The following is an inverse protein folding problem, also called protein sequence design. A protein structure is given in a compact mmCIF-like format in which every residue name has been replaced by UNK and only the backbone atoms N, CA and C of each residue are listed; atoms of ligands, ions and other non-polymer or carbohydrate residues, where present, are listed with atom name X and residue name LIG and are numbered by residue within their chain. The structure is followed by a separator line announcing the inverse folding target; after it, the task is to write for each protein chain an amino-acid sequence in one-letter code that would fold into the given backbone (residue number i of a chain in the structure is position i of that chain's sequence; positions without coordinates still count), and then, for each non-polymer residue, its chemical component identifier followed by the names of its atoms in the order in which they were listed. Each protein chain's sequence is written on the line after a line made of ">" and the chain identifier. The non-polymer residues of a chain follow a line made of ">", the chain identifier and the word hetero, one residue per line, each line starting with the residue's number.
data_IF_901001652628
#
_entry.id   IF_901001652628
#
_cell.length_a   1.000
_cell.length_b   1.000
_cell.length_c   1.000
_cell.angle_alpha   90.00
_cell.angle_beta   90.00
_cell.angle_gamma   90.00
#
_symmetry.space_group_name_H-M   'P 1'
#
loop_
_entity.id
_entity.type
_entity.pdbx_description
1 polymer ?
#
# COMPACT_ATOMS: atom_id res chain seq x y z
N UNK A 1 26.96 -16.43 1.04
CA UNK A 1 26.61 -15.59 1.70
C UNK A 1 27.35 -14.88 2.93
N UNK A 2 27.60 -13.05 2.83
CA UNK A 2 28.69 -12.53 3.63
C UNK A 2 27.28 -12.41 4.50
N UNK A 3 27.59 -12.38 5.50
CA UNK A 3 26.95 -12.23 7.28
C UNK A 3 26.58 -10.26 6.26
N UNK A 4 25.02 -10.15 6.68
CA UNK A 4 24.27 -9.24 6.97
C UNK A 4 23.90 -8.19 8.04
N UNK A 5 24.51 -6.64 8.51
CA UNK A 5 24.43 -6.03 9.60
C UNK A 5 23.37 -5.50 9.69
N UNK A 6 22.58 -5.28 10.04
CA UNK A 6 21.40 -4.17 10.94
C UNK A 6 21.33 -4.14 12.27
N UNK A 7 21.53 -2.57 11.91
CA UNK A 7 22.11 -2.25 13.49
C UNK A 7 23.43 -2.77 14.16
N UNK A 8 23.05 -3.37 15.47
CA UNK A 8 24.43 -3.81 15.73
C UNK A 8 23.51 -5.65 15.88
N UNK A 9 23.35 -6.04 14.86
CA UNK A 9 22.86 -7.42 14.83
C UNK A 9 23.66 -8.03 13.29
N UNK A 10 24.16 -8.97 13.68
CA UNK A 10 24.59 -9.71 12.34
C UNK A 10 23.97 -10.96 12.38
N UNK A 11 23.04 -10.66 11.05
CA UNK A 11 22.51 -11.59 10.02
C UNK A 11 22.59 -13.23 9.52
N UNK A 12 22.80 -14.18 10.10
CA UNK A 12 23.14 -15.15 9.40
C UNK A 12 22.65 -16.02 8.25
N UNK A 13 22.89 -16.39 7.08
CA UNK A 13 21.95 -17.37 6.37
C UNK A 13 21.46 -18.28 7.01
N UNK A 14 19.94 -18.55 6.35
CA UNK A 14 19.00 -19.62 6.78
C UNK A 14 18.79 -19.06 8.52
N UNK A 15 18.77 -17.64 8.61
CA UNK A 15 17.95 -17.01 9.84
C UNK A 15 16.55 -16.48 9.90
N UNK A 16 15.54 -16.77 10.76
CA UNK A 16 14.63 -15.86 10.80
C UNK A 16 14.51 -15.42 12.44
N UNK A 17 14.51 -14.23 12.38
CA UNK A 17 14.68 -13.45 14.03
C UNK A 17 13.68 -12.06 13.51
N UNK A 18 13.45 -11.83 14.89
CA UNK A 18 12.90 -10.35 15.12
C UNK A 18 14.06 -9.72 16.12
N UNK A 19 14.40 -8.54 15.52
CA UNK A 19 15.28 -7.10 15.99
C UNK A 19 14.72 -5.97 16.50
N UNK A 20 14.87 -5.05 17.25
CA UNK A 20 15.04 -3.82 17.85
C UNK A 20 15.34 -2.78 17.18
N UNK A 21 14.85 -2.02 16.12
CA UNK A 21 16.11 -0.94 16.42
C UNK A 21 15.70 0.98 17.21
N UNK A 22 16.25 0.67 18.05
CA UNK A 22 16.09 2.14 18.80
C UNK A 22 15.79 3.02 18.23
N UNK A 23 14.56 3.97 17.84
CA UNK A 23 14.80 5.02 17.10
C UNK A 23 14.96 6.44 18.23
N UNK A 24 14.46 6.28 19.53
CA UNK A 24 13.79 7.58 20.93
C UNK A 24 13.56 6.48 22.23
N UNK A 25 13.06 7.45 22.69
CA UNK A 25 12.89 7.28 24.09
C UNK A 25 11.78 7.88 24.57
N UNK A 26 10.86 7.35 25.50
CA UNK A 26 9.41 7.81 25.91
C UNK A 26 10.20 9.03 27.26
N UNK A 27 9.63 9.93 27.57
CA UNK A 27 9.07 10.73 28.87
C UNK A 27 9.79 9.32 30.04
N UNK A 28 9.06 8.02 30.12
CA UNK A 28 9.00 7.01 31.02
C UNK A 28 10.21 6.36 30.75
N UNK A 29 11.95 6.88 30.27
CA UNK A 29 12.75 6.30 29.33
C UNK A 29 12.48 5.21 29.03
N UNK A 30 11.46 4.93 28.99
CA UNK A 30 11.41 3.68 27.71
C UNK A 30 11.68 3.63 26.45
N UNK A 31 12.86 2.46 26.03
CA UNK A 31 12.94 2.52 24.76
C UNK A 31 11.57 2.74 23.70
N UNK A 32 11.74 3.58 22.48
CA UNK A 32 10.78 2.98 21.19
C UNK A 32 11.97 2.60 20.42
N UNK A 33 11.24 1.70 19.57
CA UNK A 33 12.24 1.05 18.76
C UNK A 33 11.20 0.27 17.59
N UNK A 34 11.61 0.50 16.68
CA UNK A 34 11.02 -0.38 15.05
C UNK A 34 11.00 -1.35 15.50
N UNK A 35 10.15 -2.35 15.44
CA UNK A 35 9.71 -4.03 15.37
C UNK A 35 10.08 -4.35 13.97
N UNK A 36 11.45 -5.35 13.62
CA UNK A 36 11.78 -5.82 12.75
C UNK A 36 11.87 -7.66 12.51
N UNK A 37 11.11 -7.78 11.33
CA UNK A 37 11.40 -9.12 11.37
C UNK A 37 12.43 -9.35 10.06
N UNK A 38 13.32 -10.61 10.47
CA UNK A 38 14.20 -10.72 9.53
C UNK A 38 13.84 -12.05 8.96
N UNK A 39 14.09 -12.44 7.42
CA UNK A 39 13.70 -14.22 6.88
C UNK A 39 14.79 -13.97 5.94
N UNK A 40 16.00 -14.67 6.30
CA UNK A 40 16.98 -15.10 5.33
C UNK A 40 16.95 -16.01 4.98
N UNK A 41 16.92 -16.53 3.24
CA UNK A 41 17.21 -17.68 2.86
C UNK A 41 18.93 -18.53 3.20
N UNK A 42 18.82 -19.70 2.61
CA UNK A 42 19.85 -20.05 3.31
C UNK A 42 21.02 -20.07 1.77
N UNK A 43 20.88 -19.49 0.47
CA UNK A 43 21.05 -18.96 -0.69
C UNK A 43 21.31 -17.48 -1.24
N UNK A 44 22.75 -17.24 -1.71
CA UNK A 44 22.27 -15.91 -2.19
C UNK A 44 21.25 -15.43 -3.21
N UNK A 45 20.68 -13.83 -2.96
CA UNK A 45 19.87 -13.61 -3.66
C UNK A 45 19.83 -11.60 -3.32
N UNK A 46 18.20 -11.70 -4.14
CA UNK A 46 18.33 -9.64 -3.74
C UNK A 46 17.86 -9.93 -2.15
N UNK A 47 17.65 -8.45 -1.45
CA UNK A 47 17.37 -8.02 -0.17
C UNK A 47 16.32 -7.35 -0.62
N UNK A 48 14.83 -7.69 0.17
CA UNK A 48 13.99 -6.48 -0.17
C UNK A 48 13.20 -6.59 1.07
N UNK A 49 13.07 -4.75 1.27
CA UNK A 49 11.81 -4.72 2.41
C UNK A 49 10.93 -4.84 2.06
N UNK A 50 9.88 -4.73 3.52
CA UNK A 50 8.21 -4.75 3.37
C UNK A 50 7.67 -3.48 4.60
N UNK A 51 7.66 -2.54 4.43
CA UNK A 51 7.45 -1.92 4.96
C UNK A 51 5.60 -1.32 5.15
N UNK A 52 5.55 -0.77 6.36
CA UNK A 52 3.97 -0.60 6.33
C UNK A 52 3.59 0.58 7.58
N UNK A 53 2.79 1.14 7.84
CA UNK A 53 2.57 2.20 8.99
C UNK A 53 3.35 3.30 8.59
N UNK A 54 3.85 3.60 7.61
CA UNK A 54 4.68 5.37 7.32
C UNK A 54 3.94 5.95 7.82
N UNK A 55 2.69 5.82 7.83
CA UNK A 55 1.09 6.79 8.41
C UNK A 55 0.71 6.02 9.48
N UNK A 56 0.63 6.44 10.72
CA UNK A 56 0.20 5.48 11.74
C UNK A 56 -1.05 4.95 11.77
N UNK A 57 -1.88 5.75 11.33
CA UNK A 57 -3.27 5.37 10.84
C UNK A 57 -3.97 4.14 9.65
N UNK A 58 -2.45 4.14 8.76
CA UNK A 58 -2.98 2.95 7.99
C UNK A 58 -2.68 1.39 8.11
N UNK A 59 -3.65 0.87 8.55
CA UNK A 59 -3.28 -0.44 9.04
C UNK A 59 -3.01 -1.64 8.67
N UNK A 60 -4.00 -1.70 7.38
CA UNK A 60 -3.54 -2.61 6.53
C UNK A 60 -2.50 -3.77 5.90
N UNK A 61 -1.47 -2.75 6.01
CA UNK A 61 -0.20 -3.20 5.75
C UNK A 61 0.42 -3.88 6.68
N UNK A 62 -0.01 -3.51 8.28
CA UNK A 62 0.42 -4.21 9.13
C UNK A 62 -0.01 -5.68 9.72
N UNK A 63 -1.37 -5.94 8.90
CA UNK A 63 -2.12 -7.09 9.26
C UNK A 63 -1.67 -7.78 7.93
N UNK A 64 -1.25 -7.45 6.29
CA UNK A 64 -0.75 -8.27 5.56
C UNK A 64 0.61 -8.71 5.75
N UNK A 65 1.69 -8.05 6.47
CA UNK A 65 2.51 -8.61 7.04
C UNK A 65 2.88 -9.76 8.05
N UNK A 66 1.86 -9.21 9.37
CA UNK A 66 1.31 -10.21 10.37
C UNK A 66 1.08 -11.68 9.48
N UNK A 67 0.08 -11.29 8.59
CA UNK A 67 -0.56 -12.84 8.02
C UNK A 67 0.00 -12.95 6.85
N UNK A 68 1.25 -12.31 6.43
CA UNK A 68 2.65 -13.07 5.51
C UNK A 68 3.50 -14.10 6.25
N UNK A 69 3.63 -13.11 7.01
CA UNK A 69 4.96 -14.09 7.80
C UNK A 69 4.92 -15.31 8.68
N UNK A 70 3.26 -15.78 9.16
CA UNK A 70 3.01 -16.64 10.17
C UNK A 70 2.01 -17.81 9.13
N UNK A 71 2.62 -17.52 7.42
CA UNK A 71 2.02 -18.42 6.81
C UNK A 71 2.70 -19.98 6.48
N UNK A 72 2.00 -20.91 6.91
CA UNK A 72 2.63 -22.02 7.40
C UNK A 72 3.49 -22.48 5.99
N UNK A 73 3.63 -21.57 4.49
CA UNK A 73 4.50 -22.42 3.85
C UNK A 73 5.34 -20.58 3.11
N UNK A 74 5.28 -20.22 3.75
CA UNK A 74 5.96 -18.81 3.87
C UNK A 74 7.90 -19.08 4.34
N UNK A 75 8.75 -19.38 2.78
CA UNK A 75 10.17 -19.48 3.29
C UNK A 75 10.46 -19.30 2.03
N UNK A 76 11.61 -18.52 2.39
CA UNK A 76 12.43 -17.87 1.49
C UNK A 76 13.48 -18.63 1.36
N UNK A 77 13.79 -19.11 0.44
CA UNK A 77 14.83 -19.76 0.28
C UNK A 77 15.87 -19.59 -0.17
N UNK A 78 16.05 -18.34 -0.70
CA UNK A 78 17.25 -17.38 -0.99
C UNK A 78 17.17 -16.06 -1.00
N UNK A 79 18.16 -15.11 -0.75
CA UNK A 79 17.98 -13.43 -0.28
C UNK A 79 17.81 -13.49 1.08
N UNK A 80 17.04 -11.99 1.16
CA UNK A 80 16.69 -11.78 2.41
C UNK A 80 15.33 -10.71 2.08
N UNK A 81 14.06 -11.23 3.17
CA UNK A 81 13.48 -10.22 3.29
C UNK A 81 13.91 -9.49 4.61
N UNK A 82 12.88 -8.20 4.70
CA UNK A 82 13.25 -7.35 5.66
C UNK A 82 11.44 -6.76 5.92
N UNK A 83 11.06 -6.98 6.80
CA UNK A 83 9.57 -6.56 7.02
C UNK A 83 9.44 -5.91 8.11
N UNK A 84 9.19 -4.81 8.07
CA UNK A 84 9.00 -3.86 8.88
C UNK A 84 7.97 -3.46 9.23
N UNK A 85 6.81 -3.94 10.16
CA UNK A 85 5.06 -3.86 10.57
C UNK A 85 4.82 -2.27 10.92
N UNK A 86 5.40 -1.63 11.60
CA UNK A 86 5.57 -0.24 11.94
C UNK A 86 6.43 0.79 11.94
N UNK A 87 6.46 1.51 10.56
CA UNK A 87 7.71 2.41 10.47
C UNK A 87 7.20 3.58 11.78
N UNK A 88 6.24 3.87 11.76
CA UNK A 88 5.94 5.24 12.73
C UNK A 88 5.03 4.44 13.82
N UNK A 89 6.01 4.21 14.29
CA UNK A 89 5.32 3.58 15.82
C UNK A 89 4.53 4.44 17.37
N UNK A 90 4.55 5.66 16.78
CA UNK A 90 4.74 6.74 17.93
C UNK A 90 2.95 6.96 16.70
N UNK A 91 2.89 7.02 15.52
CA UNK A 91 1.57 7.74 15.03
C UNK A 91 0.83 6.25 15.15
N UNK A 92 1.15 4.97 15.22
CA UNK A 92 0.21 3.71 15.28
C UNK A 92 -0.31 3.79 16.61
N UNK A 93 0.81 4.18 17.61
CA UNK A 93 0.17 4.02 18.94
C UNK A 93 -1.07 5.34 19.46
N UNK A 94 -0.85 6.31 18.73
CA UNK A 94 -1.87 7.43 18.59
C UNK A 94 -2.92 7.55 17.57
N UNK A 95 -2.94 6.40 16.73
CA UNK A 95 -4.04 6.14 15.81
C UNK A 95 -3.48 7.31 14.76
N UNK A 96 -2.60 8.03 14.48
CA UNK A 96 -2.99 9.19 13.48
C UNK A 96 -1.52 9.15 12.49
N UNK A 97 -1.90 9.82 11.42
CA UNK A 97 -1.32 9.44 10.12
C UNK A 97 0.38 10.28 10.72
N UNK A 98 0.28 11.37 11.49
CA UNK A 98 1.18 12.16 12.04
C UNK A 98 2.12 11.65 13.40
N UNK A 99 3.87 12.22 13.17
CA UNK A 99 4.16 11.86 14.31
C UNK A 99 4.14 12.93 15.32
N UNK A 100 4.31 12.53 16.77
CA UNK A 100 4.03 13.25 17.55
C UNK A 100 4.67 14.95 17.59
N UNK A 101 5.62 15.31 16.34
CA UNK A 101 6.04 16.24 16.29
C UNK A 101 5.25 17.25 14.97
N UNK A 102 4.19 16.38 15.17
CA UNK A 102 3.28 16.63 13.82
C UNK A 102 3.52 17.02 12.44
N UNK A 103 4.76 16.36 12.28
CA UNK A 103 5.19 16.13 11.08
C UNK A 103 4.56 14.55 10.17
N UNK A 104 4.07 15.21 8.82
CA UNK A 104 4.19 13.58 8.10
C UNK A 104 5.65 13.26 7.71
N UNK A 105 6.00 11.75 8.30
CA UNK A 105 7.04 10.68 8.20
C UNK A 105 7.42 10.54 6.76
N UNK A 106 6.67 10.83 5.54
CA UNK A 106 6.94 10.54 4.47
C UNK A 106 6.92 11.56 3.69
N UNK A 107 7.60 12.97 4.62
CA UNK A 107 7.55 14.56 4.23
C UNK A 107 9.44 14.51 4.45
N UNK A 108 9.59 13.77 5.12
CA UNK A 108 11.07 13.70 5.64
C UNK A 108 12.04 13.06 5.99
N UNK A 109 12.03 12.05 4.39
CA UNK A 109 13.55 11.07 4.07
C UNK A 109 13.92 12.39 3.43
N UNK A 110 15.36 11.82 3.32
CA UNK A 110 16.26 10.72 4.03
C UNK A 110 16.26 11.24 5.92
N UNK A 111 16.04 12.54 6.02
CA UNK A 111 16.01 12.48 7.43
C UNK A 111 17.60 13.21 7.88
N UNK A 112 17.76 12.82 9.18
CA UNK A 112 19.24 13.24 10.07
C UNK A 112 19.11 12.63 10.89
N UNK A 113 20.02 12.23 11.58
CA UNK A 113 20.32 11.79 12.54
C UNK A 113 20.00 12.70 13.94
N UNK A 114 20.52 14.24 13.65
CA UNK A 114 20.07 15.47 14.78
C UNK A 114 19.51 16.09 14.30
N UNK A 115 18.37 15.62 13.57
CA UNK A 115 17.07 16.63 13.11
C UNK A 115 15.93 15.91 13.99
N UNK A 116 14.47 16.39 13.29
CA UNK A 116 13.54 16.46 14.25
C UNK A 116 13.35 14.97 14.63
N UNK A 117 12.45 14.73 15.70
CA UNK A 117 11.61 13.36 15.82
C UNK A 117 11.29 12.81 14.97
N UNK A 118 10.86 13.05 13.70
CA UNK A 118 9.98 12.56 12.53
C UNK A 118 11.71 12.28 11.73
N UNK A 119 12.85 13.06 11.62
CA UNK A 119 13.83 13.36 10.67
C UNK A 119 14.68 12.02 10.92
N UNK A 120 14.84 11.79 12.79
CA UNK A 120 15.27 10.77 13.07
C UNK A 120 15.42 9.41 12.61
N UNK A 121 14.08 8.96 12.73
CA UNK A 121 12.96 7.84 12.30
C UNK A 121 13.21 7.20 11.01
N UNK A 122 12.82 8.69 10.08
CA UNK A 122 13.23 8.56 8.93
C UNK A 122 14.97 8.04 8.82
N UNK A 123 15.78 9.07 9.19
CA UNK A 123 17.40 8.51 8.70
C UNK A 123 17.34 7.22 9.38
N UNK A 124 17.14 6.41 10.34
CA UNK A 124 17.66 5.32 11.17
C UNK A 124 17.06 4.44 9.92
N UNK A 125 15.54 4.09 9.44
CA UNK A 125 14.90 3.72 8.46
C UNK A 125 15.61 3.71 7.05
N UNK A 126 16.24 4.38 6.85
CA UNK A 126 16.96 4.77 5.30
C UNK A 126 17.92 3.81 5.44
N UNK A 127 19.14 4.14 6.85
CA UNK A 127 20.22 3.58 7.01
C UNK A 127 20.53 2.40 7.21
N UNK A 128 19.92 1.75 7.83
CA UNK A 128 19.28 0.85 8.91
C UNK A 128 18.38 -0.25 7.98
N UNK A 129 18.10 0.05 6.81
CA UNK A 129 17.02 -0.86 6.50
C UNK A 129 16.93 -0.66 4.73
N UNK A 130 16.65 0.64 4.33
CA UNK A 130 16.36 0.43 2.77
C UNK A 130 17.65 0.44 2.04
N UNK A 131 18.80 1.11 2.70
CA UNK A 131 20.28 0.84 1.72
C UNK A 131 21.22 -0.44 2.28
N UNK A 132 20.23 -1.43 2.66
CA UNK A 132 20.28 -2.95 2.48
C UNK A 132 19.64 -3.42 1.61
N UNK A 133 18.83 -3.00 0.46
CA UNK A 133 17.66 -3.71 -0.31
C UNK A 133 17.67 -3.48 -1.39
N UNK A 134 17.74 -4.19 -2.34
CA UNK A 134 17.99 -3.73 -3.54
C UNK A 134 15.83 -3.69 -4.21
N UNK A 135 15.02 -4.25 -3.55
CA UNK A 135 13.92 -3.54 -3.61
C UNK A 135 13.22 -3.59 -2.51
N UNK A 136 11.57 -2.90 -2.46
CA UNK A 136 10.71 -2.32 -1.06
C UNK A 136 9.48 -2.40 -2.23
N UNK A 137 8.85 -2.70 -0.88
CA UNK A 137 7.08 -2.62 -0.99
C UNK A 137 6.88 -2.05 0.41
N UNK A 138 6.35 -0.98 0.11
CA UNK A 138 5.71 0.01 1.16
C UNK A 138 3.93 -0.43 0.92
N UNK A 139 3.58 -0.29 2.01
CA UNK A 139 2.36 -0.60 2.18
C UNK A 139 1.83 0.70 2.96
N UNK A 140 0.52 1.10 1.90
CA UNK A 140 -0.28 2.60 2.27
C UNK A 140 -1.90 2.19 2.04
N UNK A 141 -2.60 2.72 2.57
CA UNK A 141 -4.41 2.82 2.62
C UNK A 141 -4.85 4.01 2.13
N UNK A 142 -5.89 4.34 1.76
CA UNK A 142 -6.57 5.56 1.25
C UNK A 142 -6.40 5.98 3.07
N UNK A 143 -6.19 7.90 2.85
CA UNK A 143 -6.53 8.39 4.27
C UNK A 143 -7.70 8.14 5.07
N UNK A 144 -7.94 8.85 6.23
CA UNK A 144 -9.33 8.44 6.94
C UNK A 144 -10.54 8.69 6.14
N UNK A 145 -11.54 8.28 5.94
CA UNK A 145 -12.51 8.43 5.29
C UNK A 145 -12.43 8.52 3.68
N UNK A 146 -11.28 7.85 3.38
CA UNK A 146 -10.94 7.37 1.82
C UNK A 146 -10.58 6.08 2.06
N UNK A 147 -11.29 5.50 0.81
CA UNK A 147 -10.93 4.16 0.83
C UNK A 147 -10.34 3.99 -1.21
N UNK A 148 -9.31 3.13 -1.12
CA UNK A 148 -8.40 3.13 -2.49
C UNK A 148 -8.77 1.26 -2.85
N UNK A 149 -8.96 1.58 -3.95
CA UNK A 149 -9.18 0.22 -4.76
C UNK A 149 -7.16 0.02 -4.99
N UNK A 150 -7.30 -1.35 -4.46
CA UNK A 150 -5.72 -2.20 -4.57
C UNK A 150 -4.91 -1.62 -6.01
N UNK A 151 -4.00 -0.95 -5.76
CA UNK A 151 -2.98 -0.38 -6.50
C UNK A 151 -2.00 -0.46 -6.37
N UNK A 152 -1.03 -0.62 -7.38
CA UNK A 152 0.25 -0.32 -7.12
C UNK A 152 0.52 1.62 -7.75
N UNK A 153 1.63 1.59 -7.02
CA UNK A 153 2.25 3.53 -7.63
C UNK A 153 3.71 3.47 -7.84
N UNK A 154 4.20 2.98 -8.76
CA UNK A 154 5.31 3.44 -9.29
C UNK A 154 6.04 4.17 -10.46
N UNK A 155 7.58 4.31 -10.67
CA UNK A 155 7.94 4.75 -12.17
C UNK A 155 7.74 3.85 -12.73
N UNK A 156 6.65 3.68 -14.13
CA UNK A 156 6.79 2.69 -14.96
C UNK A 156 7.46 2.85 -16.02
N UNK A 157 8.59 3.82 -16.34
CA UNK A 157 9.11 4.50 -17.09
C UNK A 157 10.83 3.65 -16.67
N UNK A 158 10.46 3.08 -15.52
CA UNK A 158 11.94 2.15 -15.29
C UNK A 158 11.06 0.53 -15.24
N UNK A 159 11.79 -0.24 -16.22
CA UNK A 159 11.36 -1.40 -17.16
C UNK A 159 10.91 -2.40 -15.99
N UNK A 160 12.45 -2.10 -14.76
CA UNK A 160 12.46 -3.59 -13.49
C UNK A 160 11.24 -3.26 -12.86
N UNK A 161 11.23 -1.57 -12.32
CA UNK A 161 10.15 -1.71 -11.20
C UNK A 161 8.55 -2.12 -11.61
N UNK A 162 8.67 -1.83 -13.14
CA UNK A 162 7.01 -1.78 -14.23
C UNK A 162 6.73 -3.29 -14.07
N UNK A 163 8.03 -4.10 -14.26
CA UNK A 163 7.68 -5.62 -14.48
C UNK A 163 7.29 -6.11 -12.77
N UNK A 164 7.67 -5.77 -11.48
CA UNK A 164 7.54 -5.73 -10.53
C UNK A 164 6.15 -5.35 -10.29
N UNK A 165 5.82 -4.25 -10.97
CA UNK A 165 4.33 -3.88 -10.95
C UNK A 165 3.19 -4.97 -10.91
N UNK A 166 3.38 -5.16 -12.46
CA UNK A 166 2.52 -6.23 -13.41
C UNK A 166 2.60 -7.64 -12.83
N UNK A 167 4.00 -7.80 -12.22
CA UNK A 167 3.70 -9.22 -11.70
C UNK A 167 3.11 -9.41 -10.14
N UNK A 168 3.01 -8.24 -9.85
CA UNK A 168 2.38 -7.93 -8.35
C UNK A 168 1.13 -8.00 -8.76
N UNK A 169 0.31 -7.86 -9.67
CA UNK A 169 -0.87 -8.48 -10.30
C UNK A 169 -2.26 -7.70 -9.20
N UNK A 170 -2.17 -6.84 -9.15
CA UNK A 170 -3.69 -5.85 -8.89
C UNK A 170 -4.37 -4.89 -9.97
N UNK A 171 -5.50 -5.14 -9.48
CA UNK A 171 -6.51 -4.33 -10.39
C UNK A 171 -6.15 -2.93 -11.47
N UNK A 172 -5.44 -2.56 -11.01
CA UNK A 172 -4.43 -0.62 -11.23
C UNK A 172 -3.43 -1.00 -10.51
N UNK A 173 -2.66 -0.50 -12.24
CA UNK A 173 -1.02 0.04 -12.00
C UNK A 173 -0.93 1.69 -12.13
N UNK A 174 -0.84 2.44 -11.24
CA UNK A 174 -0.58 3.99 -11.83
C UNK A 174 0.97 4.90 -12.35
N UNK A 175 1.21 5.19 -13.11
CA UNK A 175 2.64 5.56 -13.33
C UNK A 175 2.68 7.26 -12.31
N UNK A 176 3.62 6.83 -11.51
CA UNK A 176 3.52 8.24 -10.19
C UNK A 176 4.84 8.49 -10.61
N UNK A 177 5.35 10.15 -10.18
CA UNK A 177 6.26 10.06 -9.89
C UNK A 177 6.76 10.70 -8.38
N UNK A 178 7.94 10.90 -8.16
CA UNK A 178 8.18 10.29 -6.69
C UNK A 178 7.78 11.52 -6.00
N UNK A 179 7.64 11.60 -4.51
CA UNK A 179 6.83 12.74 -4.03
C UNK A 179 8.43 13.20 -2.80
N UNK A 180 8.65 14.98 -3.14
CA UNK A 180 9.94 15.12 -2.81
C UNK A 180 9.61 14.75 -0.80
N UNK A 181 10.73 14.16 -0.05
CA UNK A 181 10.82 14.09 1.10
C UNK A 181 10.50 12.56 1.31
N UNK A 182 9.78 12.20 0.16
CA UNK A 182 8.88 10.67 0.59
C UNK A 182 10.13 9.55 0.68
N UNK A 183 9.56 8.48 1.15
CA UNK A 183 10.80 7.23 1.22
C UNK A 183 11.35 6.64 0.38
N UNK A 184 9.69 6.62 -0.58
CA UNK A 184 9.54 6.35 -2.00
C UNK A 184 11.30 7.08 -3.03
N UNK A 185 11.32 8.38 -3.14
CA UNK A 185 12.30 9.27 -3.46
C UNK A 185 13.68 8.48 -2.85
N UNK A 186 13.65 8.87 -1.48
CA UNK A 186 14.90 8.33 -1.11
C UNK A 186 15.62 6.95 -1.25
N UNK A 187 14.51 6.34 -1.50
CA UNK A 187 14.92 4.88 -1.59
C UNK A 187 15.20 4.59 -3.40
N UNK A 188 14.95 5.17 -4.19
CA UNK A 188 15.22 5.47 -5.44
C UNK A 188 16.72 6.02 -6.00
N UNK A 189 16.93 7.04 -4.89
CA UNK A 189 17.61 7.90 -4.78
C UNK A 189 19.17 7.25 -4.23
N UNK A 190 18.47 6.00 -3.86
CA UNK A 190 19.93 5.16 -3.11
C UNK A 190 19.92 3.85 -3.93
N UNK A 191 18.86 3.63 -5.14
CA UNK A 191 19.35 2.48 -5.77
C UNK A 191 17.87 1.54 -5.64
N UNK A 192 16.98 1.51 -5.12
CA UNK A 192 16.71 0.72 -4.02
C UNK A 192 15.23 1.01 -5.24
N UNK A 193 14.30 0.24 -5.76
CA UNK A 193 13.47 -0.44 -6.66
C UNK A 193 12.02 -0.20 -5.81
N UNK A 194 11.17 0.28 -5.72
CA UNK A 194 10.09 0.44 -4.77
C UNK A 194 9.06 0.48 -6.03
N UNK A 195 8.02 -0.73 -5.02
CA UNK A 195 6.45 -0.19 -5.21
C UNK A 195 5.85 0.31 -4.03
N UNK A 196 4.81 1.27 -4.06
CA UNK A 196 3.90 1.93 -3.41
C UNK A 196 2.54 0.94 -3.80
N UNK A 197 1.85 -0.01 -2.87
CA UNK A 197 1.04 -0.34 -2.87
C UNK A 197 -0.04 0.65 -1.90
N UNK A 198 -1.38 0.57 -2.61
CA UNK A 198 -2.36 1.36 -1.70
C UNK A 198 -3.49 0.94 -2.04
N UNK A 199 -4.26 0.39 -1.05
CA UNK A 199 -5.44 -0.16 -0.59
C UNK A 199 -6.72 0.12 0.85
N UNK A 200 -7.60 -0.31 0.25
CA UNK A 200 -8.31 0.28 1.61
C UNK A 200 -8.73 1.93 2.50
N UNK A 201 -8.69 1.37 3.20
CA UNK A 201 -9.33 2.88 4.18
C UNK A 201 -8.37 2.85 5.39
N UNK A 202 -8.00 4.15 6.08
CA UNK A 202 -7.00 4.31 7.20
C UNK A 202 -7.84 3.53 8.44
N UNK A 203 -7.69 3.17 9.80
CA UNK A 203 -8.00 2.41 11.11
C UNK A 203 -9.01 1.15 10.60
N UNK A 204 -8.71 0.73 9.65
CA UNK A 204 -9.64 -0.32 9.02
C UNK A 204 -8.81 -1.24 8.84
N UNK A 205 -9.41 -2.85 8.67
CA UNK A 205 -9.18 -3.62 7.90
C UNK A 205 -9.93 -4.36 7.31
N UNK A 206 -9.18 -4.06 5.73
CA UNK A 206 -10.07 -4.55 4.81
C UNK A 206 -9.55 -5.97 4.16
N UNK A 207 -10.32 -7.44 4.31
CA UNK A 207 -9.91 -8.37 3.87
C UNK A 207 -9.51 -8.55 2.23
N UNK A 208 -10.17 -7.99 1.52
CA UNK A 208 -9.70 -7.95 -0.08
C UNK A 208 -8.47 -7.06 -0.12
N UNK A 209 -8.42 -5.88 0.28
CA UNK A 209 -7.29 -5.08 0.36
C UNK A 209 -5.50 -6.26 0.85
N UNK A 210 -6.27 -6.74 2.26
CA UNK A 210 -5.33 -7.67 2.30
C UNK A 210 -4.46 -8.61 1.89
N UNK A 211 -6.11 -9.37 1.47
CA UNK A 211 -5.85 -10.50 0.87
C UNK A 211 -4.98 -10.20 -1.09
N UNK A 212 -5.02 -9.46 -1.41
CA UNK A 212 -4.97 -9.09 -2.79
C UNK A 212 -3.13 -8.49 -2.41
N UNK A 213 -2.52 -8.03 -1.08
CA UNK A 213 -1.52 -7.40 -0.70
C UNK A 213 -0.18 -8.74 -0.61
N UNK A 214 -0.89 -9.52 0.18
CA UNK A 214 -0.39 -10.84 0.60
C UNK A 214 -0.09 -11.90 -0.78
N UNK A 215 -1.16 -11.71 -1.61
CA UNK A 215 -0.75 -12.17 -2.82
C UNK A 215 0.13 -11.51 -3.91
N UNK A 216 0.04 -10.32 -3.85
CA UNK A 216 1.09 -9.42 -4.78
C UNK A 216 2.60 -9.92 -4.24
N UNK A 217 2.39 -9.61 -2.96
CA UNK A 217 3.97 -10.00 -2.41
C UNK A 217 4.75 -11.12 -2.64
N UNK A 218 3.57 -11.98 -2.65
CA UNK A 218 3.88 -13.46 -3.00
C UNK A 218 4.31 -13.67 -4.07
N UNK A 219 3.60 -12.69 -4.94
CA UNK A 219 3.98 -12.97 -6.50
C UNK A 219 5.64 -12.71 -6.72
N UNK A 220 5.54 -11.45 -6.40
CA UNK A 220 7.24 -10.65 -6.64
C UNK A 220 8.46 -11.33 -5.75
N UNK A 221 7.84 -12.28 -4.74
CA UNK A 221 9.60 -12.88 -4.15
C UNK A 221 9.27 -14.46 -5.07
N UNK A 222 8.15 -14.42 -5.72
CA UNK A 222 8.73 -15.61 -6.10
C UNK A 222 9.01 -15.40 -7.60
N UNK A 223 8.49 -14.19 -7.95
CA UNK A 223 9.60 -13.88 -9.17
C UNK A 223 11.16 -13.62 -9.41
N UNK A 224 11.14 -12.65 -7.88
CA UNK A 224 13.00 -12.96 -7.62
C UNK A 224 13.41 -13.95 -7.29
N UNK A 225 12.78 -15.37 -7.41
CA UNK A 225 12.87 -16.18 -6.74
C UNK A 225 13.63 -16.87 -5.53
N UNK A 226 13.05 -15.81 -4.72
CA UNK A 226 13.12 -15.71 -3.22
C UNK A 226 12.40 -17.07 -2.25
N UNK A 227 11.20 -16.90 -3.26
CA UNK A 227 10.33 -18.08 -3.22
C UNK A 227 10.21 -19.44 -3.86
N UNK A 228 9.72 -20.58 -3.93
CA UNK A 228 9.33 -21.60 -4.75
C UNK A 228 8.50 -21.27 -5.67
N UNK A 229 8.63 -21.56 -6.77
CA UNK A 229 7.88 -21.47 -8.00
C UNK A 229 6.63 -22.38 -7.57
N UNK A 230 5.10 -21.92 -7.78
CA UNK A 230 4.03 -22.76 -7.69
C UNK A 230 3.84 -22.81 -9.12
N UNK A 231 2.85 -23.53 -9.48
CA UNK A 231 2.47 -24.19 -10.82
C UNK A 231 1.13 -23.63 -10.70
N UNK A 232 0.66 -22.51 -10.72
CA UNK A 232 -0.28 -21.95 -11.24
C UNK A 232 -1.12 -22.60 -12.37
N UNK A 233 -2.20 -23.21 -12.83
CA UNK A 233 -2.90 -23.44 -13.70
C UNK A 233 -3.61 -21.97 -14.48
N UNK A 234 -3.78 -20.97 -14.06
CA UNK A 234 -4.17 -19.96 -14.30
C UNK A 234 -3.35 -18.41 -15.02
N UNK A 235 -2.75 -18.26 -15.95
CA UNK A 235 -2.15 -16.77 -15.85
C UNK A 235 -2.59 -15.73 -16.04
N UNK A 236 -2.57 -14.76 -14.79
CA UNK A 236 -2.83 -13.87 -15.42
C UNK A 236 -2.94 -12.85 -16.29
N UNK A 237 -3.41 -12.35 -17.04
CA UNK A 237 -3.09 -10.93 -17.82
C UNK A 237 -2.36 -10.03 -17.29
N UNK A 238 -1.55 -9.81 -18.25
CA UNK A 238 -0.77 -8.48 -18.18
C UNK A 238 -1.64 -7.55 -17.27
N UNK A 239 -1.56 -6.76 -16.17
CA UNK A 239 -2.51 -5.52 -16.17
C UNK A 239 -2.15 -3.94 -16.63
N UNK A 240 -3.22 -3.63 -17.21
CA UNK A 240 -3.36 -2.38 -17.62
C UNK A 240 -2.56 -1.09 -16.87
N UNK A 241 -1.53 -0.75 -17.12
CA UNK A 241 -1.40 0.96 -16.62
C UNK A 241 -1.62 1.90 -16.89
N UNK A 242 -2.13 2.41 -16.07
CA UNK A 242 -3.19 3.94 -15.99
C UNK A 242 -1.99 4.66 -16.17
N UNK A 243 -2.02 5.61 -17.58
CA UNK A 243 -1.14 6.65 -17.66
C UNK A 243 -1.46 8.29 -16.97
N UNK A 244 -2.98 7.82 -16.72
CA UNK A 244 -2.94 9.55 -15.46
C UNK A 244 -4.25 9.11 -14.90
N UNK A 245 -4.29 10.02 -13.76
CA UNK A 245 -5.95 9.86 -13.12
C UNK A 245 -5.82 11.48 -12.40
N UNK A 246 -7.19 11.22 -12.11
CA UNK A 246 -8.22 13.07 -11.56
C UNK A 246 -8.85 12.97 -10.27
N UNK A 247 -8.86 13.71 -9.49
CA UNK A 247 -9.94 14.15 -8.75
C UNK A 247 -10.71 14.86 -9.03
N UNK A 248 -11.99 14.36 -8.89
CA UNK A 248 -13.17 14.58 -8.68
C UNK A 248 -13.62 16.02 -7.48
N UNK A 249 -14.05 16.18 -7.99
CA UNK A 249 -14.41 17.63 -6.32
C UNK A 249 -15.85 17.57 -6.13
N UNK A 250 -16.32 18.20 -5.35
CA UNK A 250 -17.65 18.29 -4.72
C UNK A 250 -18.05 20.16 -5.88
N UNK A 251 -19.15 19.67 -5.89
CA UNK A 251 -19.48 21.54 -6.62
C UNK A 251 -20.92 21.76 -5.82
N UNK A 252 -20.63 21.32 -4.75
CA UNK A 252 -22.00 22.42 -3.58
C UNK A 252 -21.61 21.51 -2.12
N UNK A 253 -21.95 21.90 -1.15
CA UNK A 253 -21.88 21.15 -0.03
C UNK A 253 -22.76 21.10 0.51
N UNK A 254 -22.56 19.74 0.87
CA UNK A 254 -24.29 18.80 1.62
C UNK A 254 -23.71 17.74 1.89
N UNK A 255 -25.18 16.77 2.12
CA UNK A 255 -25.17 15.40 2.21
C UNK A 255 -25.24 14.21 1.03
N UNK A 256 -23.99 13.46 0.88
CA UNK A 256 -23.75 12.82 -0.14
C UNK A 256 -24.90 11.80 -0.48
N UNK A 257 -25.39 11.28 -1.14
CA UNK A 257 -25.49 10.25 -1.94
C UNK A 257 -24.55 9.08 -2.79
N UNK A 258 -23.69 8.41 -2.41
CA UNK A 258 -22.55 7.61 -4.01
C UNK A 258 -23.84 7.35 -5.03
N UNK A 259 -23.74 6.72 -6.13
CA UNK A 259 -24.08 6.18 -6.99
C UNK A 259 -23.58 5.49 -7.79
N UNK A 260 -22.16 4.97 -7.33
CA UNK A 260 -20.88 4.69 -7.73
C UNK A 260 -20.45 3.77 -6.74
N UNK A 261 -19.60 2.43 -7.47
CA UNK A 261 -18.59 2.09 -6.10
C UNK A 261 -17.43 1.74 -6.72
N UNK A 262 -16.33 1.31 -5.49
CA UNK A 262 -14.75 1.35 -6.15
C UNK A 262 -14.84 0.16 -6.61
N UNK A 263 -13.81 1.01 -7.78
CA UNK A 263 -13.63 0.09 -8.75
C UNK A 263 -14.72 -0.37 -10.18
N UNK A 264 -15.89 0.67 -10.44
CA UNK A 264 -16.60 0.67 -10.92
C UNK A 264 -15.77 1.26 -12.13
N UNK A 265 -16.19 1.12 -13.26
CA UNK A 265 -16.05 1.65 -14.91
C UNK A 265 -17.00 3.08 -14.70
N UNK A 266 -16.40 3.89 -15.20
CA UNK A 266 -17.44 4.81 -15.22
C UNK A 266 -17.14 5.69 -16.60
N UNK A 267 -18.55 6.21 -17.32
CA UNK A 267 -18.15 6.95 -18.82
C UNK A 267 -18.32 8.67 -18.29
N UNK A 268 -17.83 9.27 -19.55
CA UNK A 268 -17.86 10.80 -19.12
C UNK A 268 -19.71 11.09 -18.85
N UNK A 269 -19.78 12.37 -18.19
CA UNK A 269 -20.93 12.58 -17.89
C UNK A 269 -22.08 11.46 -16.71
N UNK A 270 -21.63 10.15 -16.42
CA UNK A 270 -22.03 9.45 -15.84
C UNK A 270 -21.87 10.17 -14.38
N UNK A 271 -23.26 10.05 -13.47
CA UNK A 271 -23.82 10.77 -11.97
C UNK A 271 -23.25 9.64 -11.36
N UNK A 272 -21.96 10.26 -10.54
CA UNK A 272 -20.87 9.19 -9.03
C UNK A 272 -21.71 9.95 -8.14
N UNK A 273 -22.85 10.88 -8.05
CA UNK A 273 -23.13 11.36 -6.73
C UNK A 273 -24.07 12.30 -6.83
N UNK A 274 -25.39 12.28 -5.55
CA UNK A 274 -26.03 13.38 -5.57
C UNK A 274 -25.38 14.18 -4.33
N UNK A 275 -25.64 15.47 -4.10
CA UNK A 275 -24.91 16.43 -3.03
C UNK A 275 -26.48 17.24 -2.49
N UNK A 276 -27.13 16.84 -1.45
CA UNK A 276 -28.48 17.19 -1.16
C UNK A 276 -28.38 18.85 -0.35
N UNK A 277 -29.43 19.19 0.47
CA UNK A 277 -29.80 19.68 1.28
C UNK A 277 -30.07 19.00 2.75
N UNK A 278 -30.32 19.49 3.84
CA UNK A 278 -30.80 18.49 4.80
C UNK A 278 -31.83 18.63 5.10
N UNK A 279 -32.69 19.20 4.28
CA UNK A 279 -34.41 19.13 3.40
C UNK A 279 -34.76 18.29 2.63
N UNK A 280 -33.77 17.90 1.53
CA UNK A 280 -33.97 16.60 0.58
C UNK A 280 -33.67 17.42 -0.77
N UNK A 281 -33.23 18.67 -0.75
CA UNK A 281 -33.55 19.38 -2.29
C UNK A 281 -31.61 18.82 -2.65
N UNK A 282 -31.96 18.60 -4.22
CA UNK A 282 -30.73 18.36 -5.09
C UNK A 282 -30.17 19.65 -4.93
N UNK A 283 -28.82 19.80 -4.30
CA UNK A 283 -27.69 21.36 -4.76
C UNK A 283 -26.80 21.02 -5.60
N UNK A 284 -26.17 19.57 -5.92
CA UNK A 284 -25.18 19.46 -6.80
C UNK A 284 -25.21 17.75 -7.25
N UNK A 285 -24.29 18.24 -8.50
CA UNK A 285 -24.86 16.42 -9.00
C UNK A 285 -23.01 16.21 -9.28
N UNK A 286 -22.34 15.25 -8.72
CA UNK A 286 -20.99 14.97 -10.02
C UNK A 286 -20.81 13.94 -10.67
N UNK A 287 -20.18 14.34 -11.45
CA UNK A 287 -20.52 13.81 -13.06
C UNK A 287 -19.22 13.25 -13.02
N UNK A 288 -18.79 12.36 -14.29
CA UNK A 288 -17.46 12.22 -14.82
C UNK A 288 -17.43 13.04 -15.83
N UNK A 289 -16.15 13.20 -15.67
CA UNK A 289 -15.67 14.26 -17.02
C UNK A 289 -14.74 13.41 -17.84
N UNK A 290 -14.19 12.12 -17.66
CA UNK A 290 -13.72 11.09 -18.58
C UNK A 290 -14.32 9.72 -17.88
N UNK A 291 -14.11 9.41 -18.88
CA UNK A 291 -14.19 7.67 -18.98
C UNK A 291 -12.92 7.14 -17.78
N UNK A 292 -13.10 5.77 -17.07
CA UNK A 292 -12.12 5.46 -16.27
C UNK A 292 -12.32 4.11 -15.26
N UNK A 293 -11.68 4.19 -14.57
CA UNK A 293 -11.87 3.11 -12.95
C UNK A 293 -11.85 3.93 -12.05
N UNK A 294 -12.97 3.58 -11.45
CA UNK A 294 -13.02 4.71 -9.92
C UNK A 294 -12.16 3.93 -8.75
N UNK A 295 -11.13 4.86 -8.49
CA UNK A 295 -9.48 3.59 -7.85
C UNK A 295 -9.60 4.76 -6.34
N UNK A 296 -10.10 5.44 -6.31
CA UNK A 296 -10.51 6.10 -4.55
C UNK A 296 -12.07 6.62 -4.95
N UNK A 297 -12.29 6.96 -3.15
CA UNK A 297 -13.73 7.12 -2.81
C UNK A 297 -13.46 7.76 -1.48
N UNK A 298 -13.74 9.59 -1.09
CA UNK A 298 -14.56 9.49 -0.37
C UNK A 298 -15.70 8.80 0.49
N UNK A 299 -15.68 8.53 2.00
CA UNK A 299 -16.51 7.36 2.55
C UNK A 299 -17.43 8.36 3.48
N UNK A 300 -17.19 9.21 3.70
CA UNK A 300 -18.32 10.09 4.91
C UNK A 300 -19.21 10.70 3.85
N UNK A 301 -20.30 10.56 4.52
CA UNK A 301 -21.78 11.08 4.00
C UNK A 301 -21.94 12.54 4.03
N UNK A 302 -20.96 13.64 4.20
CA UNK A 302 -20.95 14.75 4.41
C UNK A 302 -19.96 15.53 3.65
N UNK A 303 -19.80 16.33 2.94
CA UNK A 303 -18.81 16.92 2.17
C UNK A 303 -18.78 18.40 2.01
N UNK A 304 -18.20 19.05 1.62
CA UNK A 304 -18.03 21.13 1.31
C UNK A 304 -17.23 21.10 -0.15
N UNK A 305 -18.03 21.71 -0.55
CA UNK A 305 -17.85 22.09 -1.66
C UNK A 305 -16.17 22.38 -1.98
N UNK A 306 -15.60 21.91 -3.41
CA UNK A 306 -13.76 21.91 -3.59
C UNK A 306 -13.33 20.79 -2.94
N UNK A 307 -14.04 19.91 -1.74
CA UNK A 307 -13.37 18.35 -1.35
C UNK A 307 -13.11 17.71 -2.06
N UNK A 308 -12.23 16.72 -2.56
CA UNK A 308 -12.04 16.19 -3.48
C UNK A 308 -12.86 14.66 -2.61
N UNK A 309 -13.96 14.09 -4.00
CA UNK A 309 -14.71 12.89 -3.57
C UNK A 309 -14.00 11.63 -4.55
N UNK A 310 -13.92 11.63 -5.50
CA UNK A 310 -14.03 10.68 -7.08
C UNK A 310 -12.21 10.65 -6.93
N UNK A 311 -11.71 9.37 -7.27
CA UNK A 311 -10.44 9.46 -7.98
C UNK A 311 -10.38 8.33 -8.97
N UNK A 312 -10.48 8.83 -10.02
CA UNK A 312 -10.26 8.24 -11.51
C UNK A 312 -9.30 8.09 -12.15
N UNK A 313 -9.01 6.42 -12.51
CA UNK A 313 -7.56 5.90 -13.37
C UNK A 313 -8.28 6.00 -14.57
N UNK A 314 -7.16 6.94 -15.73
CA UNK A 314 -7.62 6.62 -16.80
C UNK A 314 -6.45 6.13 -17.64
N UNK A 315 -6.87 5.17 -18.88
CA UNK A 315 -6.26 4.70 -19.46
C UNK A 315 -6.58 4.84 -20.93
N UNK A 316 -4.91 4.69 -21.76
CA UNK A 316 -4.55 5.28 -23.53
C UNK A 316 -5.95 4.46 -24.02
N UNK A 317 -6.15 3.57 -23.85
CA UNK A 317 -7.37 2.58 -24.76
C UNK A 317 -8.43 2.73 -23.84
N UNK A 318 -9.31 3.40 -24.39
CA UNK A 318 -10.52 3.23 -23.34
C UNK A 318 -11.67 1.98 -24.35
N UNK A 319 -11.09 0.81 -23.98
CA UNK A 319 -11.23 -0.37 -24.72
C UNK A 319 -12.06 -1.42 -23.17
N UNK A 320 -13.12 -1.95 -24.11
CA UNK A 320 -13.55 -2.75 -23.25
C UNK A 320 -13.12 -4.11 -22.54
N UNK A 321 -12.37 -4.29 -23.18
CA UNK A 321 -11.19 -5.57 -23.05
C UNK A 321 -10.52 -4.93 -21.43
N UNK A 322 -10.02 -3.55 -21.37
CA UNK A 322 -9.34 -3.09 -20.40
C UNK A 322 -10.52 -3.66 -18.84
N UNK A 323 -11.75 -2.85 -19.18
CA UNK A 323 -12.56 -3.21 -18.11
C UNK A 323 -12.83 -4.26 -17.36
N UNK A 324 -13.03 -5.63 -18.57
CA UNK A 324 -13.44 -6.86 -18.46
C UNK A 324 -11.75 -7.59 -17.72
N UNK A 325 -10.78 -7.00 -17.94
CA UNK A 325 -9.61 -7.63 -17.41
C UNK A 325 -9.50 -7.03 -15.88
N UNK A 326 -9.45 -5.70 -15.68
CA UNK A 326 -9.59 -5.20 -14.28
C UNK A 326 -11.03 -5.72 -13.13
N UNK A 327 -11.73 -6.09 -14.21
CA UNK A 327 -13.01 -6.67 -13.18
C UNK A 327 -12.74 -8.74 -13.11
N UNK A 328 -11.91 -8.94 -13.93
CA UNK A 328 -11.40 -10.20 -13.41
C UNK A 328 -10.26 -10.60 -12.48
N UNK A 329 -9.55 -9.44 -12.61
CA UNK A 329 -8.68 -9.45 -11.73
C UNK A 329 -9.24 -9.28 -10.29
N UNK A 330 -10.00 -8.43 -9.78
CA UNK A 330 -10.77 -8.08 -8.99
C UNK A 330 -11.77 -9.21 -8.17
N UNK A 331 -11.82 -9.99 -9.55
CA UNK A 331 -13.00 -11.59 -8.50
C UNK A 331 -11.69 -11.84 -8.51
N UNK A 332 -10.75 -12.33 -9.13
CA UNK A 332 -9.09 -13.27 -8.90
C UNK A 332 -9.08 -13.07 -7.17
N UNK A 333 -8.89 -11.76 -7.23
CA UNK A 333 -8.36 -11.48 -6.05
C UNK A 333 -9.33 -11.44 -4.31
N UNK A 334 -10.44 -11.36 -4.79
CA UNK A 334 -11.66 -11.57 -3.68
C UNK A 334 -11.42 -12.90 -2.76
N UNK A 335 -11.37 -12.89 -1.87
CA UNK A 335 -11.42 -14.35 -0.92
C UNK A 335 -12.60 -15.23 -0.90
N UNK A 336 -12.06 -16.45 -0.78
CA UNK A 336 -12.87 -17.17 -1.49
C UNK A 336 -14.49 -17.60 -0.17
N UNK A 337 -14.06 -17.14 0.35
CA UNK A 337 -14.88 -17.03 2.15
C UNK A 337 -16.36 -16.47 1.22
N UNK A 338 -15.96 -15.24 0.44
CA UNK A 338 -16.64 -13.68 0.34
C UNK A 338 -17.90 -14.41 -0.50
N UNK A 339 -17.51 -15.60 -1.16
CA UNK A 339 -18.62 -16.43 -1.90
C UNK A 339 -19.72 -16.78 -1.25
N UNK A 340 -19.46 -17.30 -0.16
CA UNK A 340 -20.56 -18.08 1.08
C UNK A 340 -20.83 -17.28 2.23
N UNK A 341 -22.16 -16.70 2.35
CA UNK A 341 -22.61 -16.10 3.51
C UNK A 341 -23.05 -17.06 4.35
N UNK A 342 -22.80 -18.32 3.92
CA UNK A 342 -23.40 -19.16 5.48
C UNK A 342 -22.67 -19.35 6.43
N UNK A 343 -21.93 -19.06 6.40
CA UNK A 343 -20.69 -19.59 7.65
C UNK A 343 -20.72 -18.43 9.15
N UNK A 344 -21.63 -17.47 8.96
CA UNK A 344 -21.39 -16.50 10.32
C UNK A 344 -22.71 -17.19 11.09
N UNK A 345 -23.34 -18.17 11.14
CA UNK A 345 -23.95 -18.64 12.05
C UNK A 345 -23.86 -20.24 12.68
N UNK A 346 -22.97 -19.86 13.08
CA UNK A 346 -22.66 -21.30 14.26
C UNK A 346 -21.04 -21.26 15.28
N UNK A 347 -20.69 -20.34 15.66
CA UNK A 347 -19.95 -20.56 17.22
C UNK A 347 -20.80 -20.78 18.20
N UNK A 348 -21.16 -21.96 18.89
CA UNK A 348 -21.50 -22.14 20.62
C UNK A 348 -19.98 -21.72 21.40
#
# INVERSE_FOLDING_TARGET
>A
MKTLRIGDFDILPGTQCKIELPVAKLYTDADVSLPVQIIRGTKDGPTIFISAAVHGDELNGIEIIRRLINKPNFKIIRGTVIAVPMVNVYGVVNQSRYMPDRRDLNRCFPGSAKGSLAARVAHIFLTQIVKHCDYGIDLHTGAIHRSNLPQIRGDMNDEETKELAQVFAVPVILHSNVVDGSLRESAVDNGTKVLLYEAGEALRFDDFSIHAGIKGIENVLRHLNMMRKVTSKRKLKEPYIANNSGWLRANASGVVKHLVELGDRVTTGDKLAEIGSPYGEILGVVKATRSGILIGQQNIPLVQEGEAMFHIAYFKEDDEAVYEHIESVQDFLRPEDAHNPQHIIGGK
#
